data_IF_566306981955
#
_entry.id   IF_566306981955
#
_cell.length_a   1.000
_cell.length_b   1.000
_cell.length_c   1.000
_cell.angle_alpha   90.00
_cell.angle_beta   90.00
_cell.angle_gamma   90.00
#
_symmetry.space_group_name_H-M   'P 1'
#
loop_
_entity.id
_entity.type
_entity.pdbx_description
1 polymer ?
#
# COMPACT_ATOMS: atom_id res chain seq x y z
N UNK A 1 36.15 -39.75 -25.42
CA UNK A 1 36.19 -37.95 -25.91
C UNK A 1 35.93 -37.36 -24.80
N UNK A 2 36.98 -36.37 -24.08
CA UNK A 2 37.19 -36.11 -22.93
C UNK A 2 36.97 -34.54 -22.92
N UNK A 3 35.25 -33.99 -22.45
CA UNK A 3 35.43 -32.55 -23.07
C UNK A 3 36.05 -31.70 -22.09
N UNK A 4 36.79 -30.81 -22.55
CA UNK A 4 37.69 -30.25 -21.23
C UNK A 4 37.10 -28.81 -20.62
N UNK A 5 35.63 -28.95 -21.21
CA UNK A 5 34.51 -28.03 -20.08
C UNK A 5 33.92 -28.87 -19.18
N UNK A 6 33.74 -28.44 -17.87
CA UNK A 6 32.49 -28.72 -16.92
C UNK A 6 31.18 -29.52 -17.69
N UNK A 7 30.63 -30.44 -17.32
CA UNK A 7 29.71 -30.14 -17.45
C UNK A 7 28.68 -28.89 -16.80
N UNK A 8 27.61 -28.48 -17.83
CA UNK A 8 26.78 -28.01 -17.87
C UNK A 8 25.74 -28.14 -16.17
N UNK A 9 25.97 -27.25 -15.33
CA UNK A 9 24.81 -27.49 -14.16
C UNK A 9 23.37 -26.99 -14.71
N UNK A 10 22.71 -28.49 -14.06
CA UNK A 10 21.13 -28.25 -14.22
C UNK A 10 20.78 -27.00 -14.19
N UNK A 11 20.19 -26.29 -14.98
CA UNK A 11 19.17 -25.28 -14.53
C UNK A 11 18.00 -25.56 -13.65
N UNK A 12 18.04 -25.09 -12.26
CA UNK A 12 16.69 -25.06 -10.91
C UNK A 12 15.57 -24.92 -11.21
N UNK A 13 15.14 -23.84 -12.56
CA UNK A 13 13.79 -23.77 -12.89
C UNK A 13 13.50 -24.92 -13.91
N UNK A 14 13.80 -25.95 -14.39
CA UNK A 14 13.47 -26.53 -15.37
C UNK A 14 12.69 -27.74 -14.60
N UNK A 15 12.70 -28.54 -13.54
CA UNK A 15 11.90 -29.26 -12.55
C UNK A 15 11.35 -28.86 -11.61
N UNK A 16 11.55 -27.53 -10.85
CA UNK A 16 11.27 -26.70 -9.95
C UNK A 16 10.93 -25.35 -10.08
N UNK A 17 10.19 -24.71 -10.86
CA UNK A 17 9.92 -23.38 -11.74
C UNK A 17 9.34 -23.01 -10.29
N UNK A 18 10.31 -21.03 -10.42
CA UNK A 18 10.16 -20.59 -8.75
C UNK A 18 8.52 -20.08 -9.28
N UNK A 19 7.77 -20.35 -8.23
CA UNK A 19 6.36 -20.02 -8.76
C UNK A 19 6.10 -18.74 -7.19
N UNK A 20 5.73 -17.43 -8.41
CA UNK A 20 5.48 -16.43 -7.34
C UNK A 20 4.59 -16.93 -6.48
N UNK A 21 4.57 -16.29 -5.25
CA UNK A 21 4.06 -15.96 -4.12
C UNK A 21 2.20 -15.46 -4.67
N UNK A 22 1.11 -16.76 -3.96
CA UNK A 22 -0.18 -16.17 -4.75
C UNK A 22 -0.97 -15.35 -4.18
N UNK A 23 -0.58 -15.35 -2.82
CA UNK A 23 -1.41 -14.42 -1.94
C UNK A 23 -0.62 -13.26 -2.17
N UNK A 24 -1.45 -11.87 -2.22
CA UNK A 24 -0.92 -10.63 -2.07
C UNK A 24 -0.45 -10.39 -0.42
N UNK A 25 0.90 -9.26 -0.11
CA UNK A 25 0.98 -9.31 0.96
C UNK A 25 -0.05 -8.42 2.03
N UNK A 26 -0.10 -8.25 3.15
CA UNK A 26 -1.11 -7.73 4.06
C UNK A 26 -0.75 -6.07 3.71
N UNK A 27 -1.76 -5.36 3.49
CA UNK A 27 -2.05 -4.09 3.38
C UNK A 27 -1.79 -3.33 5.12
N UNK A 28 -0.81 -2.93 5.16
CA UNK A 28 -0.47 -2.16 6.59
C UNK A 28 -1.74 -0.94 6.84
N UNK A 29 -2.02 -1.05 8.29
CA UNK A 29 -3.36 -0.43 8.87
C UNK A 29 -2.97 1.03 8.76
N UNK A 30 -3.82 1.50 7.99
CA UNK A 30 -4.02 3.27 7.72
C UNK A 30 -5.15 3.79 8.28
N UNK A 31 -4.55 4.76 9.47
CA UNK A 31 -6.04 5.30 9.77
C UNK A 31 -6.65 6.22 8.93
N UNK A 32 -8.24 5.94 8.87
CA UNK A 32 -8.91 6.81 7.78
C UNK A 32 -8.37 8.08 7.88
N UNK A 33 -8.07 9.14 6.84
CA UNK A 33 -7.62 10.72 7.20
C UNK A 33 -8.94 11.26 6.83
N UNK A 34 -9.13 11.98 8.31
CA UNK A 34 -10.18 12.65 8.85
C UNK A 34 -10.85 12.00 9.40
N UNK A 35 -10.54 11.37 10.79
CA UNK A 35 -11.09 11.23 11.81
C UNK A 35 -11.51 12.11 12.97
N UNK A 36 -10.92 13.69 12.48
CA UNK A 36 -11.69 14.59 13.10
C UNK A 36 -12.37 15.10 12.59
N UNK A 37 -13.49 15.71 13.37
CA UNK A 37 -14.24 16.16 12.86
C UNK A 37 -13.88 17.73 11.95
N UNK A 38 -14.64 18.19 11.64
CA UNK A 38 -14.10 19.83 11.62
C UNK A 38 -14.54 20.92 12.80
N UNK A 39 -13.78 22.13 12.87
CA UNK A 39 -13.60 22.90 14.18
C UNK A 39 -15.01 23.20 14.01
N UNK A 40 -15.70 23.50 15.14
CA UNK A 40 -17.04 24.01 15.34
C UNK A 40 -16.72 25.45 14.83
N UNK A 41 -17.50 26.07 14.02
CA UNK A 41 -17.45 27.31 13.98
C UNK A 41 -18.46 27.97 15.33
N UNK A 42 -17.88 29.46 15.82
CA UNK A 42 -19.12 29.68 16.75
C UNK A 42 -20.17 30.39 15.50
N UNK A 43 -20.84 30.89 16.24
CA UNK A 43 -22.56 31.69 15.83
C UNK A 43 -21.80 32.66 15.68
N UNK A 44 -22.05 33.84 14.55
CA UNK A 44 -21.55 35.43 14.87
C UNK A 44 -21.91 35.82 15.52
N UNK A 45 -21.44 36.34 16.79
CA UNK A 45 -21.98 37.41 17.99
C UNK A 45 -22.27 38.45 17.47
N UNK A 46 -22.90 38.79 16.23
CA UNK A 46 -23.18 40.22 15.87
C UNK A 46 -24.34 40.39 16.15
N UNK A 47 -25.26 41.19 17.00
CA UNK A 47 -26.74 42.18 17.22
C UNK A 47 -26.96 41.82 15.60
N UNK A 48 -28.47 41.70 15.77
CA UNK A 48 -28.93 41.95 14.47
C UNK A 48 -29.26 43.20 14.09
N UNK A 49 -29.81 43.53 12.34
CA UNK A 49 -29.63 44.87 12.34
C UNK A 49 -31.04 45.53 12.91
N UNK A 50 -30.44 46.96 13.49
CA UNK A 50 -32.10 47.42 13.51
C UNK A 50 -32.82 47.97 12.33
N UNK A 51 -34.05 47.78 12.30
CA UNK A 51 -34.58 48.33 11.22
C UNK A 51 -34.99 49.64 11.27
N UNK A 52 -34.93 50.93 11.15
CA UNK A 52 -35.21 51.95 11.21
C UNK A 52 -35.99 52.81 10.03
#
# INVERSE_FOLDING_TARGET
MNNPFPAETPDPNIDNPAIPETEPQPIPEQEPPGTLPPPKEEPPSTMPPVIV
#
